data_IF_855141999402
#
_entry.id   IF_855141999402
#
_cell.length_a   1.000
_cell.length_b   1.000
_cell.length_c   1.000
_cell.angle_alpha   90.00
_cell.angle_beta   90.00
_cell.angle_gamma   90.00
#
_symmetry.space_group_name_H-M   'P 1'
#
loop_
_entity.id
_entity.type
_entity.pdbx_description
1 polymer ?
#
# COMPACT_ATOMS: atom_id res chain seq x y z
N UNK A 1 35.78 12.25 11.97
CA UNK A 1 35.68 12.16 10.53
C UNK A 1 36.02 10.71 9.94
N UNK A 2 35.69 9.70 10.41
CA UNK A 2 35.38 8.40 9.67
C UNK A 2 34.20 8.46 9.84
N UNK A 3 33.20 8.79 11.07
CA UNK A 3 32.45 8.53 11.82
C UNK A 3 31.29 9.27 10.64
N UNK A 4 31.73 10.72 10.42
CA UNK A 4 30.44 11.36 9.75
C UNK A 4 30.66 11.00 8.26
N UNK A 5 31.81 10.69 7.97
CA UNK A 5 31.39 10.08 6.33
C UNK A 5 30.70 8.56 6.64
N UNK A 6 31.04 7.66 7.41
CA UNK A 6 30.01 6.44 7.54
C UNK A 6 28.65 7.10 7.83
N UNK A 7 28.30 8.13 8.78
CA UNK A 7 26.76 8.53 9.01
C UNK A 7 26.34 8.93 7.64
N UNK A 8 26.95 10.12 6.65
CA UNK A 8 26.90 10.34 5.77
C UNK A 8 26.76 9.38 4.90
N UNK A 9 27.48 7.86 4.30
CA UNK A 9 27.08 7.21 3.25
C UNK A 9 25.62 6.31 3.62
N UNK A 10 25.68 6.10 5.59
CA UNK A 10 24.40 5.83 5.83
C UNK A 10 23.29 5.91 5.48
N UNK A 11 23.09 7.82 5.14
CA UNK A 11 22.27 8.69 5.24
C UNK A 11 22.19 8.34 3.75
N UNK A 12 22.79 8.66 2.81
CA UNK A 12 22.94 8.29 1.15
C UNK A 12 22.27 6.97 0.81
N UNK A 13 22.65 5.81 1.11
CA UNK A 13 21.52 4.29 1.43
C UNK A 13 20.01 4.40 1.99
N UNK A 14 20.02 5.05 2.72
CA UNK A 14 18.44 4.93 3.25
C UNK A 14 17.63 6.09 2.20
N UNK A 15 18.26 6.56 2.02
CA UNK A 15 17.99 8.03 0.51
C UNK A 15 17.35 7.08 -0.92
N UNK A 16 18.24 6.30 -1.25
CA UNK A 16 18.42 5.48 -2.36
C UNK A 16 17.08 4.12 -2.12
N UNK A 17 17.17 3.69 -1.03
CA UNK A 17 16.57 3.01 -0.91
C UNK A 17 14.94 3.28 -0.78
N UNK A 18 14.81 4.40 0.01
CA UNK A 18 13.69 5.07 -0.08
C UNK A 18 13.18 5.18 -1.06
N UNK A 19 13.85 5.76 -2.35
CA UNK A 19 13.72 5.90 -3.91
C UNK A 19 12.85 5.03 -4.12
N UNK A 20 14.01 4.01 -4.38
CA UNK A 20 13.36 2.49 -5.13
C UNK A 20 12.56 1.52 -4.55
N UNK A 21 11.97 2.20 -3.42
CA UNK A 21 11.09 1.42 -1.96
C UNK A 21 9.82 2.32 -2.82
N UNK A 22 10.04 3.53 -3.09
CA UNK A 22 8.42 4.35 -3.56
C UNK A 22 7.88 3.81 -4.66
N UNK A 23 9.34 3.41 -5.69
CA UNK A 23 9.27 3.06 -6.83
C UNK A 23 8.94 1.40 -7.02
N UNK A 24 8.54 1.00 -6.18
CA UNK A 24 8.37 -0.46 -5.99
C UNK A 24 7.04 -0.54 -5.63
N UNK A 25 6.67 0.10 -4.06
CA UNK A 25 5.46 0.51 -4.02
C UNK A 25 4.03 0.72 -5.02
N UNK A 26 4.81 1.66 -6.13
CA UNK A 26 4.12 2.63 -7.22
C UNK A 26 3.47 1.33 -7.92
N UNK A 27 4.44 0.33 -8.22
CA UNK A 27 4.02 -1.04 -9.30
C UNK A 27 3.45 -1.82 -8.45
N UNK A 28 3.08 -2.24 -7.50
CA UNK A 28 2.48 -2.93 -6.45
C UNK A 28 0.91 -3.03 -7.09
N UNK A 29 0.49 -4.35 -7.38
CA UNK A 29 -1.31 -4.52 -7.15
C UNK A 29 -1.51 -5.16 -5.76
N UNK A 30 -2.04 -4.25 -4.90
CA UNK A 30 -2.86 -4.86 -3.79
C UNK A 30 -4.46 -4.76 -4.08
N UNK A 31 -5.08 -6.25 -3.69
CA UNK A 31 -6.51 -6.42 -4.17
C UNK A 31 -7.42 -6.52 -2.75
N UNK A 32 -8.17 -5.46 -2.36
CA UNK A 32 -9.30 -5.42 -1.58
C UNK A 32 -10.81 -6.09 -2.49
N UNK A 33 -11.48 -6.66 -1.36
CA UNK A 33 -12.47 -7.24 -1.86
C UNK A 33 -13.49 -7.21 -0.79
N UNK A 34 -14.73 -7.36 -1.48
CA UNK A 34 -16.08 -7.16 -0.57
C UNK A 34 -16.42 -8.61 -1.42
N UNK A 35 -17.96 -8.53 -0.72
CA UNK A 35 -18.99 -9.99 -1.55
C UNK A 35 -18.16 -10.91 -1.62
N UNK A 36 -17.21 -11.99 -0.76
CA UNK A 36 -16.70 -12.79 -1.48
C UNK A 36 -15.84 -12.91 -2.78
N UNK A 37 -15.32 -11.59 -2.93
CA UNK A 37 -14.47 -11.45 -4.37
C UNK A 37 -15.62 -10.80 -5.61
N UNK A 38 -16.91 -10.73 -5.04
CA UNK A 38 -17.89 -9.63 -6.05
C UNK A 38 -17.37 -8.48 -6.70
N UNK A 39 -16.91 -8.12 -6.18
CA UNK A 39 -16.03 -6.85 -5.45
C UNK A 39 -14.51 -6.77 -5.10
N UNK A 40 -13.77 -5.86 -6.18
CA UNK A 40 -12.52 -5.75 -6.09
C UNK A 40 -12.08 -4.40 -6.41
N UNK A 41 -10.91 -4.11 -5.26
CA UNK A 41 -10.32 -2.83 -5.91
C UNK A 41 -9.38 -3.19 -5.63
N UNK A 42 -8.27 -2.61 -6.53
CA UNK A 42 -7.41 -2.99 -6.81
C UNK A 42 -6.47 -1.00 -6.82
N UNK A 43 -5.11 -1.30 -5.83
CA UNK A 43 -4.70 0.15 -5.04
C UNK A 43 -2.81 -0.79 -5.16
N UNK A 44 -2.39 0.66 -5.61
CA UNK A 44 -1.10 0.76 -5.60
C UNK A 44 -0.50 0.05 -3.75
N UNK A 45 0.93 0.29 -3.65
CA UNK A 45 0.91 0.44 -2.06
C UNK A 45 1.63 1.27 -1.86
N UNK A 46 1.39 2.70 -2.37
CA UNK A 46 1.37 3.98 -1.94
C UNK A 46 0.35 4.17 -1.44
N UNK A 47 -0.93 3.75 -1.45
CA UNK A 47 -2.15 4.18 -1.48
C UNK A 47 -2.67 4.64 -2.72
N UNK A 48 -2.67 4.48 -3.62
CA UNK A 48 -3.24 4.94 -5.09
C UNK A 48 -4.06 4.19 -5.57
N UNK A 49 -5.28 4.64 -5.85
CA UNK A 49 -6.57 3.43 -6.49
C UNK A 49 -6.37 3.70 -8.03
N UNK A 50 -6.23 2.05 -8.71
CA UNK A 50 -6.08 1.97 -9.99
C UNK A 50 -7.19 1.75 -10.76
N UNK A 51 -8.16 0.50 -9.81
CA UNK A 51 -9.29 0.19 -10.79
C UNK A 51 -10.14 -0.26 -10.03
N UNK A 52 -11.34 0.05 -10.47
CA UNK A 52 -12.42 -1.53 -9.60
C UNK A 52 -13.27 -2.69 -10.57
N UNK A 53 -13.19 -3.72 -9.86
CA UNK A 53 -13.92 -4.43 -10.64
C UNK A 53 -15.25 -5.03 -9.91
N UNK A 54 -16.03 -5.08 -11.05
CA UNK A 54 -17.72 -5.38 -10.15
C UNK A 54 -18.12 -6.50 -11.11
N UNK A 55 -18.56 -7.72 -10.42
CA UNK A 55 -19.33 -8.71 -11.06
C UNK A 55 -20.00 -8.01 -11.93
N UNK A 56 -20.86 -8.91 -12.45
CA UNK A 56 -22.11 -8.32 -13.19
C UNK A 56 -23.23 -8.88 -12.87
N UNK A 57 -23.55 -9.67 -11.98
CA UNK A 57 -24.20 -10.57 -11.43
C UNK A 57 -24.72 -9.62 -10.17
N UNK A 58 -23.70 -8.37 -9.50
CA UNK A 58 -24.43 -7.31 -8.42
C UNK A 58 -25.07 -6.15 -9.10
N UNK A 59 -25.02 -6.12 -10.41
CA UNK A 59 -25.69 -4.86 -10.94
C UNK A 59 -27.14 -5.07 -11.42
N UNK A 60 -28.20 -6.47 -10.56
CA UNK A 60 -29.17 -6.00 -10.28
C UNK A 60 -29.71 -5.81 -8.60
N UNK A 61 -28.61 -5.88 -7.80
CA UNK A 61 -28.89 -5.31 -6.42
C UNK A 61 -29.21 -3.30 -5.94
N UNK A 62 -28.92 -3.22 -7.59
CA UNK A 62 -28.78 -1.20 -7.01
C UNK A 62 -27.97 -0.41 -6.70
N UNK A 63 -27.74 0.28 -7.30
CA UNK A 63 -26.84 1.39 -6.79
C UNK A 63 -25.98 1.37 -5.43
N UNK A 64 -26.99 0.97 -4.68
CA UNK A 64 -26.59 1.24 -3.06
C UNK A 64 -26.04 0.73 -2.63
N UNK A 65 -26.20 -0.57 -3.17
CA UNK A 65 -25.69 -1.84 -2.76
C UNK A 65 -24.45 -1.94 -3.16
N UNK A 66 -23.91 -1.31 -4.43
CA UNK A 66 -22.72 -1.86 -5.19
C UNK A 66 -22.12 -0.67 -4.56
N UNK A 67 -22.50 0.51 -4.40
CA UNK A 67 -21.82 1.54 -3.56
C UNK A 67 -21.30 0.98 -2.29
N UNK A 68 -21.95 0.84 -1.25
CA UNK A 68 -21.43 0.21 0.13
C UNK A 68 -20.40 -1.22 0.06
N UNK A 69 -20.39 -1.80 -1.18
CA UNK A 69 -19.47 -2.49 -1.19
C UNK A 69 -18.11 -2.43 -2.00
N UNK A 70 -18.21 -1.80 -3.10
CA UNK A 70 -17.37 -0.70 -3.00
C UNK A 70 -16.41 0.25 -2.20
N UNK A 71 -16.99 0.58 -1.09
CA UNK A 71 -16.46 0.98 -0.17
C UNK A 71 -16.26 -0.25 0.62
N UNK A 72 -16.43 -1.12 1.17
CA UNK A 72 -16.03 -1.95 2.00
C UNK A 72 -14.30 -2.60 1.29
N UNK A 73 -14.49 -2.93 -0.05
CA UNK A 73 -13.64 -3.40 -0.97
C UNK A 73 -12.55 -1.89 -0.97
N UNK A 74 -12.30 -1.10 -1.05
CA UNK A 74 -12.02 0.40 -0.70
C UNK A 74 -10.86 -0.06 0.17
N UNK A 75 -11.70 0.06 1.74
CA UNK A 75 -11.15 -0.10 3.28
C UNK A 75 -10.64 -1.38 3.31
N UNK A 76 -10.37 -2.45 2.26
CA UNK A 76 -9.77 -3.21 2.67
C UNK A 76 -8.60 -3.57 2.24
N UNK A 77 -8.80 -2.67 0.46
CA UNK A 77 -7.28 -2.21 0.08
C UNK A 77 -6.32 -1.45 0.47
N UNK A 78 -6.82 -0.48 1.24
CA UNK A 78 -6.05 0.38 1.88
C UNK A 78 -5.16 -0.04 3.03
N UNK A 79 -6.51 -0.67 4.03
CA UNK A 79 -5.22 -1.62 4.99
C UNK A 79 -4.55 -1.90 4.70
N UNK A 80 -4.74 -3.35 3.52
CA UNK A 80 -3.73 -3.67 2.83
C UNK A 80 -2.60 -2.97 2.24
N UNK A 81 -2.55 -1.57 1.77
CA UNK A 81 -1.62 -1.09 1.48
C UNK A 81 -0.82 -0.35 2.32
N UNK A 82 -1.29 0.08 2.89
CA UNK A 82 -0.81 0.81 4.08
C UNK A 82 -0.07 -0.15 5.24
N UNK A 83 -0.42 -1.31 5.49
CA UNK A 83 0.30 -2.62 5.95
C UNK A 83 1.51 -2.29 5.32
N UNK A 84 1.15 -3.11 4.12
CA UNK A 84 2.27 -3.29 3.30
C UNK A 84 3.06 -2.07 2.97
N UNK A 85 2.80 -0.88 2.89
CA UNK A 85 3.96 0.09 3.16
C UNK A 85 4.71 0.45 4.38
N UNK A 86 3.97 0.02 5.37
CA UNK A 86 4.82 0.18 7.02
C UNK A 86 6.00 -1.20 6.82
N UNK A 87 5.35 -2.14 6.43
CA UNK A 87 6.35 -3.28 6.83
C UNK A 87 7.59 -2.81 5.78
N UNK A 88 7.24 -2.89 4.74
CA UNK A 88 8.69 -2.40 3.83
C UNK A 88 9.18 -1.15 4.41
N UNK A 89 9.13 -0.16 4.74
CA UNK A 89 9.65 0.74 5.34
C UNK A 89 10.42 0.34 6.48
N UNK A 90 9.99 -0.51 7.32
CA UNK A 90 10.22 -1.23 8.60
C UNK A 90 11.43 -1.60 8.10
N UNK A 91 11.54 -2.92 7.53
CA UNK A 91 12.59 -3.68 6.56
C UNK A 91 13.91 -2.47 5.87
N UNK A 92 13.46 -1.39 5.33
CA UNK A 92 14.36 -0.37 4.79
C UNK A 92 14.97 0.23 6.04
N UNK A 93 14.46 0.60 7.03
CA UNK A 93 15.90 1.34 8.04
C UNK A 93 15.97 -0.26 9.20
N UNK A 94 15.92 -1.38 8.67
CA UNK A 94 16.55 -2.51 9.20
C UNK A 94 16.66 -2.66 11.04
N UNK A 95 14.87 -2.62 10.89
CA UNK A 95 14.76 -2.55 12.63
C UNK A 95 15.00 -1.55 13.38
N UNK A 96 15.88 -0.25 12.84
CA UNK A 96 16.21 0.84 13.75
C UNK A 96 14.97 1.36 14.30
N UNK A 97 14.93 1.13 15.67
CA UNK A 97 14.32 1.63 16.13
C UNK A 97 14.49 3.51 16.54
N UNK A 98 13.35 4.25 15.59
CA UNK A 98 13.59 5.78 15.59
C UNK A 98 12.61 6.10 16.87
N UNK A 99 12.54 6.93 17.41
CA UNK A 99 12.19 8.04 18.71
C UNK A 99 10.76 8.17 18.12
N UNK A 100 9.83 7.48 18.78
CA UNK A 100 8.69 8.12 18.46
C UNK A 100 7.39 7.52 17.16
N UNK A 101 8.09 5.47 17.34
CA UNK A 101 7.83 4.77 16.60
C UNK A 101 7.32 3.53 17.01
#
# INVERSE_FOLDING_TARGET
MKELAAAIQKAQQVQEGAKKLQEDLEKMEIEGVAAGGLVKVIMSGNQEPRRVEISPDLMSEGAEVVADLVTAAMKDAYLKSTTTMRERMEELTGGLSLPGM
#
